data_IF_492693846704
#
_entry.id   IF_492693846704
#
_cell.length_a   1.000
_cell.length_b   1.000
_cell.length_c   1.000
_cell.angle_alpha   90.00
_cell.angle_beta   90.00
_cell.angle_gamma   90.00
#
_symmetry.space_group_name_H-M   'P 1'
#
loop_
_entity.id
_entity.type
_entity.pdbx_description
1 polymer ?
#
# COMPACT_ATOMS: atom_id res chain seq x y z
N UNK A 1 9.33 0.91 -8.30
CA UNK A 1 9.19 1.73 -7.56
C UNK A 1 7.79 2.86 -8.26
N UNK A 2 7.26 3.44 -8.33
CA UNK A 2 6.26 4.39 -8.90
C UNK A 2 5.94 5.40 -8.06
N UNK A 3 5.94 6.45 -8.17
CA UNK A 3 5.66 7.48 -7.47
C UNK A 3 4.75 8.60 -8.02
N UNK A 4 3.17 9.23 -7.28
CA UNK A 4 2.52 9.70 -8.25
C UNK A 4 2.56 11.22 -7.35
N UNK A 5 2.36 12.24 -7.86
CA UNK A 5 2.57 13.32 -7.49
C UNK A 5 0.68 13.77 -6.62
N UNK A 6 0.75 13.66 -5.39
CA UNK A 6 -0.74 13.61 -4.84
C UNK A 6 -1.56 15.05 -4.43
N UNK A 7 -0.77 15.99 -5.46
CA UNK A 7 -2.33 16.85 -6.05
C UNK A 7 -2.86 16.42 -6.28
N UNK A 8 -3.09 15.35 -6.69
CA UNK A 8 -4.41 14.79 -7.61
C UNK A 8 -5.01 13.55 -6.69
N UNK A 9 -4.42 13.37 -5.52
CA UNK A 9 -4.89 12.50 -4.90
C UNK A 9 -4.92 12.84 -2.80
N UNK A 10 -6.00 13.24 -2.99
CA UNK A 10 -6.39 13.55 -1.37
C UNK A 10 -6.42 12.30 -0.80
N UNK A 11 -6.09 12.21 0.84
CA UNK A 11 -5.77 11.15 2.01
C UNK A 11 -6.78 10.15 1.99
N UNK A 12 -7.91 10.71 1.44
CA UNK A 12 -9.39 9.76 1.60
C UNK A 12 -9.35 8.71 0.26
N UNK A 13 -9.03 9.37 -0.53
CA UNK A 13 -9.15 8.68 -1.66
C UNK A 13 -7.99 7.78 -2.11
N UNK A 14 -6.78 7.98 -1.59
CA UNK A 14 -5.88 6.93 -1.14
C UNK A 14 -6.26 5.67 -0.26
N UNK A 15 -7.01 5.96 0.90
CA UNK A 15 -7.93 5.06 1.62
C UNK A 15 -8.99 3.95 0.60
N UNK A 16 -9.51 4.63 0.22
CA UNK A 16 -10.66 4.22 -0.80
C UNK A 16 -10.00 3.35 -1.91
N UNK A 17 -8.92 3.61 -2.77
CA UNK A 17 -7.98 2.47 -3.13
C UNK A 17 -7.59 1.81 -2.87
N UNK A 18 -7.15 1.87 -1.71
CA UNK A 18 -5.77 0.72 -0.96
C UNK A 18 -7.23 -0.14 -0.47
N UNK A 19 -8.87 0.16 0.48
CA UNK A 19 -9.92 -0.68 0.65
C UNK A 19 -10.21 -1.73 -0.96
N UNK A 20 -10.21 -0.68 -1.96
CA UNK A 20 -10.52 -1.27 -3.78
C UNK A 20 -9.50 -2.45 -3.45
N UNK A 21 -8.03 -2.37 -3.39
CA UNK A 21 -7.21 -3.29 -3.33
C UNK A 21 -7.51 -4.63 -2.26
N UNK A 22 -8.11 -4.47 -1.09
CA UNK A 22 -8.06 -5.23 -0.19
C UNK A 22 -9.56 -5.52 0.16
N UNK A 23 -10.46 -5.60 -1.17
CA UNK A 23 -11.74 -6.27 -1.37
C UNK A 23 -12.71 -5.90 0.05
N UNK A 24 -12.88 -6.82 0.70
CA UNK A 24 -14.40 -6.46 1.82
C UNK A 24 -12.94 -7.34 3.15
N UNK A 25 -11.76 -7.24 2.93
CA UNK A 25 -11.41 -7.02 3.97
C UNK A 25 -10.83 -5.42 4.15
N UNK A 26 -11.36 -5.17 5.73
CA UNK A 26 -11.06 -4.15 6.21
C UNK A 26 -9.54 -3.82 6.62
N UNK A 27 -8.80 -2.64 6.12
CA UNK A 27 -7.36 -2.86 6.43
C UNK A 27 -7.44 -1.92 8.29
N UNK A 28 -7.10 -2.87 8.98
CA UNK A 28 -6.61 -2.83 10.42
C UNK A 28 -5.55 -2.03 10.63
N UNK A 29 -5.38 -0.86 11.56
CA UNK A 29 -4.09 -0.19 12.51
C UNK A 29 -3.38 -1.36 13.13
N UNK A 30 -2.37 -1.54 12.50
CA UNK A 30 -0.83 -2.51 13.28
C UNK A 30 -0.54 -1.93 14.88
N UNK A 31 0.04 -2.59 15.69
CA UNK A 31 0.93 -2.01 16.68
C UNK A 31 1.54 -0.71 16.28
N UNK A 32 1.56 -0.95 15.16
CA UNK A 32 2.90 0.56 14.77
C UNK A 32 1.72 1.75 14.19
N UNK A 33 1.60 2.86 14.77
CA UNK A 33 1.02 3.36 14.47
C UNK A 33 0.97 4.65 13.25
N UNK A 34 0.22 4.40 12.38
CA UNK A 34 0.29 4.75 10.82
C UNK A 34 0.60 3.93 9.92
N UNK A 35 0.95 2.66 10.41
CA UNK A 35 0.40 1.57 9.43
C UNK A 35 -0.70 0.75 9.63
N UNK A 36 -1.13 0.48 8.40
CA UNK A 36 -2.67 -0.39 8.32
C UNK A 36 -2.19 -1.56 7.74
N UNK A 37 -2.92 -2.56 7.49
CA UNK A 37 -2.53 -4.02 7.43
C UNK A 37 -4.27 -4.89 6.76
N UNK A 38 -4.22 -5.38 5.55
CA UNK A 38 -5.46 -6.41 5.64
C UNK A 38 -4.66 -7.78 5.16
N UNK A 39 -4.76 -9.00 4.95
CA UNK A 39 -4.06 -9.85 4.95
C UNK A 39 -5.88 -10.81 4.03
N UNK A 40 -5.25 -11.32 2.89
CA UNK A 40 -6.46 -11.54 1.61
C UNK A 40 -6.02 -13.81 2.02
N UNK A 41 -7.37 -13.58 1.47
CA UNK A 41 -7.34 -15.36 1.58
C UNK A 41 -6.19 -15.66 0.56
N UNK A 42 -5.84 -15.20 -0.35
CA UNK A 42 -5.53 -15.52 -1.22
C UNK A 42 -3.77 -15.43 -1.24
N UNK A 43 -3.26 -15.08 0.50
CA UNK A 43 -2.16 -14.87 0.57
C UNK A 43 -1.31 -13.66 0.11
N UNK A 44 -2.56 -12.71 -0.11
CA UNK A 44 -2.00 -11.25 -0.08
C UNK A 44 -2.06 -10.76 0.40
N UNK A 45 -0.99 -9.82 1.25
CA UNK A 45 -0.92 -8.64 2.42
C UNK A 45 -1.00 -7.35 1.82
N UNK A 46 -1.95 -6.77 2.14
CA UNK A 46 -2.04 -5.10 1.53
C UNK A 46 -1.33 -4.47 2.83
N UNK A 47 -0.39 -3.22 2.73
CA UNK A 47 -0.24 -2.57 3.43
C UNK A 47 -0.70 -0.57 3.26
N UNK A 48 -0.83 -0.22 4.12
CA UNK A 48 -1.13 1.52 3.97
C UNK A 48 -0.03 2.22 5.14
N UNK A 49 0.59 2.89 4.41
CA UNK A 49 2.21 3.43 5.30
C UNK A 49 2.37 4.99 5.56
N UNK A 50 1.69 5.63 6.39
CA UNK A 50 2.50 7.18 6.62
C UNK A 50 3.67 7.45 7.19
N UNK A 51 4.29 6.09 7.16
CA UNK A 51 5.90 6.15 8.16
C UNK A 51 6.56 5.00 6.89
N UNK A 52 7.81 5.29 6.57
CA UNK A 52 8.66 5.23 5.54
C UNK A 52 10.04 5.66 5.72
N UNK A 53 11.31 4.17 6.08
CA UNK A 53 12.21 4.55 5.96
C UNK A 53 12.95 5.81 4.95
N UNK A 54 12.05 5.50 3.34
CA UNK A 54 13.02 6.37 2.44
C UNK A 54 11.53 7.93 2.37
N UNK A 55 11.39 8.19 3.77
CA UNK A 55 10.67 9.28 3.95
C UNK A 55 11.48 10.28 2.93
N UNK A 56 13.07 10.56 3.54
CA UNK A 56 13.67 11.63 3.31
C UNK A 56 14.08 11.83 1.69
N UNK A 57 13.91 10.80 1.54
CA UNK A 57 14.25 10.59 -0.51
C UNK A 57 12.87 10.82 -1.52
N UNK A 58 11.99 10.82 -0.80
CA UNK A 58 10.74 10.68 -1.35
C UNK A 58 9.68 11.39 -1.25
N UNK A 59 10.17 12.10 0.56
CA UNK A 59 9.14 12.90 0.85
C UNK A 59 7.27 12.26 0.55
N UNK A 60 6.98 11.11 0.61
CA UNK A 60 5.92 9.88 0.17
C UNK A 60 5.05 10.45 2.23
N UNK A 61 3.60 10.95 1.79
CA UNK A 61 2.98 11.30 2.75
C UNK A 61 2.62 9.38 2.97
N UNK A 62 2.12 8.97 1.98
CA UNK A 62 1.37 7.43 1.87
C UNK A 62 2.26 7.07 1.24
N UNK A 63 2.70 5.31 1.76
CA UNK A 63 3.11 4.05 0.73
C UNK A 63 1.80 2.91 0.57
N UNK A 64 1.60 2.85 -0.27
CA UNK A 64 0.82 1.48 -0.41
C UNK A 64 2.21 0.29 -0.85
N UNK A 65 1.85 -0.42 -0.11
CA UNK A 65 2.69 -2.27 -0.71
C UNK A 65 1.64 -3.61 -0.88
N UNK A 66 1.96 -4.00 -1.53
CA UNK A 66 1.16 -5.26 -2.17
C UNK A 66 2.40 -6.56 -2.30
N UNK A 67 2.11 -7.12 -1.71
CA UNK A 67 3.06 -8.58 -1.33
C UNK A 67 2.57 -9.69 -1.76
N UNK A 68 2.77 -10.81 -1.60
CA UNK A 68 2.57 -12.48 -1.92
C UNK A 68 1.24 -12.21 -2.88
N UNK A 69 0.75 -11.47 -3.70
CA UNK A 69 -0.01 -11.98 -3.97
C UNK A 69 -0.18 -12.93 -5.28
N UNK A 70 -0.38 -13.69 -5.59
CA UNK A 70 -0.47 -15.13 -6.87
C UNK A 70 -0.13 -14.39 -8.01
N UNK A 71 -0.92 -13.80 -8.21
CA UNK A 71 -1.68 -13.10 -10.05
C UNK A 71 -0.15 -11.96 -10.29
N UNK A 72 0.12 -11.58 -9.33
CA UNK A 72 1.47 -9.94 -9.43
C UNK A 72 2.61 -11.02 -9.37
N UNK A 73 2.26 -12.59 -8.65
CA UNK A 73 4.01 -12.59 -8.91
C UNK A 73 4.14 -13.82 -9.79
N UNK A 74 3.18 -14.30 -10.24
CA UNK A 74 3.27 -15.38 -11.99
C UNK A 74 3.46 -13.83 -13.10
N UNK A 75 3.07 -12.99 -12.93
CA UNK A 75 2.86 -11.84 -14.34
C UNK A 75 4.61 -11.25 -14.14
N UNK A 76 4.95 -10.92 -12.57
CA UNK A 76 6.45 -10.07 -12.76
C UNK A 76 7.34 -10.78 -12.57
N UNK A 77 7.72 -11.76 -11.34
CA UNK A 77 8.24 -12.24 -10.66
C UNK A 77 8.58 -11.73 -9.33
N UNK A 78 8.41 -10.88 -9.20
CA UNK A 78 8.49 -9.95 -7.91
C UNK A 78 7.19 -10.43 -6.68
N UNK A 79 7.75 -10.33 -5.79
CA UNK A 79 7.40 -10.56 -4.35
C UNK A 79 6.35 -9.44 -3.59
N UNK A 80 6.85 -8.49 -3.95
CA UNK A 80 6.39 -6.66 -3.36
C UNK A 80 6.24 -6.07 -4.64
N UNK A 81 5.12 -5.11 -4.16
CA UNK A 81 5.01 -4.04 -5.37
C UNK A 81 4.41 -2.33 -4.32
N UNK A 82 5.21 -1.54 -4.92
CA UNK A 82 5.27 -0.58 -3.96
C UNK A 82 4.59 0.84 -4.58
N UNK A 83 3.44 1.68 -4.60
CA UNK A 83 3.28 3.01 -4.76
C UNK A 83 3.76 3.73 -3.41
N UNK A 84 4.60 4.86 -3.87
CA UNK A 84 4.28 6.00 -3.06
C UNK A 84 3.56 7.49 -3.98
N UNK A 85 3.11 8.19 -2.39
CA UNK A 85 2.17 9.17 -2.87
C UNK A 85 2.67 10.58 -2.24
N UNK A 86 3.38 11.46 -3.08
CA UNK A 86 4.10 12.32 -2.25
C UNK A 86 3.16 13.55 -2.10
#
# INVERSE_FOLDING_TARGET
MKVLESEAFSDQKIREFVQQLAGDVPLKQTSKKGVYRADLSDGTIVHLRSVSSSYEDTKARWTIEIRDNPSLRELTKKEKFEIKFR
#
